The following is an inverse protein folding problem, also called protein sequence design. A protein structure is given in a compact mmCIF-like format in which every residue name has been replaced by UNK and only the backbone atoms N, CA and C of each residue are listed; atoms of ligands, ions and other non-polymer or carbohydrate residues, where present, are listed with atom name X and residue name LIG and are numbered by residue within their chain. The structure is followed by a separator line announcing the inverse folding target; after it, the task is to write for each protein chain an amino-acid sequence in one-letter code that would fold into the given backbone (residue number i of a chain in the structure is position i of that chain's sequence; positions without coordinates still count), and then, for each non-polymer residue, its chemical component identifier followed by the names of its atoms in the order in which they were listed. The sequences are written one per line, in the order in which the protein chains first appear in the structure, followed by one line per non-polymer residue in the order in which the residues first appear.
data_IF_552541574155
#
_entry.id   IF_552541574155
#
_cell.length_a   1.000
_cell.length_b   1.000
_cell.length_c   1.000
_cell.angle_alpha   90.00
_cell.angle_beta   90.00
_cell.angle_gamma   90.00
#
_symmetry.space_group_name_H-M   'P 1'
#
loop_
_entity.id
_entity.type
_entity.pdbx_description
1 polymer ?
#
# COMPACT_ATOMS: atom_id res chain seq x y z
N UNK A 1 8.96 -0.71 -24.48
CA UNK A 1 8.18 -2.30 -24.05
C UNK A 1 8.13 -1.88 -22.34
N UNK A 2 7.03 -1.29 -21.96
CA UNK A 2 6.74 -0.78 -20.49
C UNK A 2 6.82 -1.94 -20.01
N UNK A 3 7.60 -2.17 -19.07
CA UNK A 3 7.43 -3.56 -17.64
C UNK A 3 6.58 -2.70 -17.07
N UNK A 4 5.69 -3.23 -16.55
CA UNK A 4 4.65 -3.31 -15.44
C UNK A 4 5.16 -3.55 -14.02
N UNK A 5 5.13 -2.70 -13.13
CA UNK A 5 6.07 -2.99 -12.07
C UNK A 5 5.69 -4.24 -11.33
N UNK A 6 6.26 -5.04 -10.80
CA UNK A 6 5.76 -6.42 -10.26
C UNK A 6 5.09 -5.89 -8.76
N UNK A 7 4.11 -6.95 -8.44
CA UNK A 7 3.40 -6.88 -7.08
C UNK A 7 3.91 -6.91 -5.95
N UNK A 8 5.51 -7.20 -5.71
CA UNK A 8 6.36 -6.94 -4.57
C UNK A 8 7.13 -6.30 -4.70
N UNK A 9 7.52 -5.30 -5.64
CA UNK A 9 8.43 -3.98 -5.81
C UNK A 9 6.99 -2.96 -5.24
N UNK A 10 6.17 -3.12 -5.99
CA UNK A 10 4.76 -2.09 -5.32
C UNK A 10 4.65 -2.13 -3.97
N UNK A 11 4.25 -3.75 -3.27
CA UNK A 11 4.27 -3.38 -1.88
C UNK A 11 5.57 -2.91 -1.14
N UNK A 12 6.51 -3.30 -1.39
CA UNK A 12 8.09 -2.01 -1.25
C UNK A 12 8.15 -0.70 -0.94
N UNK A 13 7.42 -0.31 -1.85
CA UNK A 13 7.42 1.18 -1.72
C UNK A 13 6.25 1.77 -1.07
N UNK A 14 4.84 0.67 -1.17
CA UNK A 14 3.97 1.54 -0.01
C UNK A 14 4.10 1.15 1.20
N UNK A 15 5.12 -0.29 1.61
CA UNK A 15 5.57 0.01 2.73
C UNK A 15 6.19 1.01 3.52
N UNK A 16 7.26 1.26 2.46
CA UNK A 16 8.23 2.96 2.35
C UNK A 16 7.11 3.78 2.72
N UNK A 17 6.37 3.98 2.07
CA UNK A 17 5.62 5.22 2.03
C UNK A 17 4.32 5.03 3.42
N UNK A 18 4.00 4.14 3.68
CA UNK A 18 2.95 4.19 4.97
C UNK A 18 4.31 3.81 6.17
N UNK A 19 5.55 3.52 5.99
CA UNK A 19 6.32 3.59 7.10
C UNK A 19 7.09 5.55 7.29
N UNK A 20 6.87 6.15 6.46
CA UNK A 20 6.89 7.58 6.66
C UNK A 20 5.95 8.48 7.03
N UNK A 21 4.71 7.54 6.61
CA UNK A 21 3.58 8.23 6.31
C UNK A 21 2.87 7.77 7.34
N UNK A 22 2.37 7.49 8.55
CA UNK A 22 1.73 6.51 9.31
C UNK A 22 0.01 6.59 9.42
N UNK A 23 -0.07 7.84 9.16
CA UNK A 23 -1.50 8.45 9.01
C UNK A 23 -1.68 8.61 7.73
N UNK A 24 -1.26 7.73 6.79
CA UNK A 24 -1.81 8.12 5.48
C UNK A 24 -3.33 6.92 5.45
N UNK A 25 -3.82 7.56 4.53
CA UNK A 25 -5.67 6.58 4.71
C UNK A 25 -5.56 7.20 3.52
N UNK A 26 -5.55 6.51 2.30
CA UNK A 26 -6.15 6.95 0.81
C UNK A 26 -6.78 5.81 0.20
N UNK A 27 -7.10 6.20 -1.11
CA UNK A 27 -8.21 5.62 -2.00
C UNK A 27 -6.88 4.53 -2.87
N UNK A 28 -7.25 3.78 -3.47
CA UNK A 28 -6.42 2.79 -4.49
C UNK A 28 -6.09 3.48 -5.82
N UNK A 29 -7.36 4.18 -5.86
CA UNK A 29 -6.87 5.89 -7.33
C UNK A 29 -6.01 6.76 -6.42
N UNK A 30 -5.82 7.39 -5.26
CA UNK A 30 -5.27 8.22 -4.73
C UNK A 30 -3.78 8.28 -4.30
N UNK A 31 -3.79 6.41 -4.11
CA UNK A 31 -1.89 5.67 -3.53
C UNK A 31 -1.81 5.72 -5.07
N UNK A 32 -2.33 5.33 -6.52
CA UNK A 32 -1.92 5.24 -7.77
C UNK A 32 -1.72 6.84 -8.37
N UNK A 33 -2.57 7.77 -8.20
CA UNK A 33 -1.93 9.03 -8.70
C UNK A 33 -1.28 10.04 -8.36
N UNK A 34 -0.96 9.98 -6.75
CA UNK A 34 -0.13 10.92 -6.12
C UNK A 34 0.96 10.25 -5.66
N UNK A 35 1.21 8.94 -5.10
CA UNK A 35 2.25 8.31 -4.05
C UNK A 35 3.38 7.51 -5.01
N UNK A 36 2.37 6.69 -6.41
CA UNK A 36 3.54 6.21 -6.62
C UNK A 36 3.62 6.99 -7.91
N UNK A 37 3.16 7.91 -8.37
CA UNK A 37 3.37 8.93 -9.31
C UNK A 37 4.06 8.11 -10.60
N UNK A 38 3.61 7.25 -11.23
CA UNK A 38 4.10 6.08 -12.32
C UNK A 38 3.01 5.74 -13.17
N UNK A 39 2.95 5.96 -14.32
CA UNK A 39 2.37 5.55 -15.32
C UNK A 39 2.28 3.90 -15.54
N UNK A 40 3.69 3.14 -14.59
CA UNK A 40 4.23 2.08 -15.38
C UNK A 40 3.11 1.16 -13.72
N UNK A 41 2.12 1.53 -12.96
CA UNK A 41 1.38 0.73 -12.27
C UNK A 41 0.69 0.47 -11.94
N UNK A 42 -0.07 -0.97 -12.40
CA UNK A 42 -1.38 -1.28 -13.28
C UNK A 42 -1.74 -1.28 -11.78
N UNK A 43 -3.17 -0.74 -11.68
CA UNK A 43 -4.52 -0.75 -10.74
C UNK A 43 -4.56 -1.74 -10.20
N UNK A 44 -4.45 -2.91 -11.01
CA UNK A 44 -4.61 -4.39 -10.83
C UNK A 44 -3.94 -4.98 -9.71
N UNK A 45 -2.24 -4.49 -10.28
CA UNK A 45 -1.25 -5.16 -9.30
C UNK A 45 -1.28 -4.12 -8.11
N UNK A 46 -1.92 -3.44 -8.03
CA UNK A 46 -1.51 -2.67 -7.06
C UNK A 46 -2.82 -2.63 -6.24
N UNK A 47 -3.65 -3.06 -6.99
CA UNK A 47 -4.89 -3.71 -5.94
C UNK A 47 -4.32 -4.87 -5.39
N UNK A 48 -3.67 -5.99 -5.74
CA UNK A 48 -3.33 -6.97 -5.26
C UNK A 48 -1.99 -7.00 -4.23
N UNK A 49 -1.19 -5.57 -4.55
CA UNK A 49 -0.28 -5.38 -3.49
C UNK A 49 -1.12 -5.22 -2.22
N UNK A 50 -1.90 -4.50 -1.84
CA UNK A 50 -2.70 -4.16 -1.14
C UNK A 50 -3.54 -4.95 -0.37
N UNK A 51 -4.41 -5.83 -1.26
CA UNK A 51 -4.80 -6.94 -0.66
C UNK A 51 -3.73 -8.40 -0.04
N UNK A 52 -2.40 -8.17 -0.24
CA UNK A 52 -1.58 -9.00 0.33
C UNK A 52 -0.66 -8.53 1.82
N UNK A 53 -0.81 -6.78 1.79
CA UNK A 53 -0.92 -6.30 2.86
C UNK A 53 -1.40 -6.41 3.75
N UNK A 54 -3.25 -6.26 3.43
CA UNK A 54 -4.49 -6.44 4.25
C UNK A 54 -4.44 -7.94 4.57
N UNK A 55 -3.88 -8.82 4.24
CA UNK A 55 -3.89 -10.27 4.39
C UNK A 55 -2.63 -10.61 5.06
N UNK A 56 -1.14 -9.66 5.25
CA UNK A 56 -0.66 -10.09 6.52
C UNK A 56 -1.36 -9.01 7.54
N UNK A 57 -2.12 -8.35 7.65
CA UNK A 57 -2.86 -7.53 8.90
C UNK A 57 -1.98 -6.21 9.09
N UNK A 58 -0.82 -5.83 8.33
CA UNK A 58 -0.30 -4.17 8.19
C UNK A 58 -1.23 -3.26 8.19
N UNK A 59 -2.16 -3.68 6.99
CA UNK A 59 -3.35 -2.14 6.47
C UNK A 59 -4.27 -3.20 6.84
N UNK A 60 -5.69 -2.41 6.96
CA UNK A 60 -7.10 -2.35 6.82
C UNK A 60 -7.50 -1.55 5.66
N UNK A 61 -8.86 -2.37 5.14
CA UNK A 61 -9.58 -1.63 3.87
C UNK A 61 -11.10 -1.10 4.72
N UNK A 62 -11.40 -0.06 4.33
CA UNK A 62 -12.57 0.32 5.35
C UNK A 62 -13.30 1.88 4.13
N UNK A 63 -14.63 1.05 4.54
CA UNK A 63 -15.82 2.21 3.87
C UNK A 63 -15.62 3.39 4.64
N UNK A 64 -15.46 4.22 3.77
CA UNK A 64 -15.53 5.54 4.07
C UNK A 64 -17.24 6.06 4.00
N UNK A 65 -17.57 7.15 4.70
CA UNK A 65 -18.92 7.89 4.59
C UNK A 65 -19.09 8.54 2.97
N UNK A 66 -18.36 8.37 2.28
CA UNK A 66 -18.55 8.88 0.70
C UNK A 66 -18.90 7.64 -0.11
N UNK A 67 -19.09 6.57 0.45
CA UNK A 67 -18.77 5.09 -0.09
C UNK A 67 -17.62 4.36 -0.58
N UNK A 68 -16.28 5.30 -0.69
CA UNK A 68 -14.99 5.00 -1.02
C UNK A 68 -14.29 4.06 -0.25
N UNK A 69 -13.28 2.85 -0.18
CA UNK A 69 -12.41 2.27 0.24
C UNK A 69 -11.12 2.82 0.41
N UNK A 70 -10.88 3.18 1.61
CA UNK A 70 -9.64 3.82 2.32
C UNK A 70 -8.75 2.68 2.79
N UNK A 71 -7.49 2.71 2.47
CA UNK A 71 -6.51 2.18 3.21
C UNK A 71 -5.60 2.83 4.00
N UNK A 72 -5.47 2.20 4.97
CA UNK A 72 -4.64 3.13 6.00
C UNK A 72 -4.05 1.44 7.18
N UNK A 73 -3.17 2.22 7.64
CA UNK A 73 -2.03 0.96 8.99
C UNK A 73 -3.23 0.46 9.82
N UNK A 74 -3.28 -0.73 10.15
CA UNK A 74 -3.99 -1.37 11.04
C UNK A 74 -3.71 -0.98 12.46
N UNK A 75 -2.48 -0.28 12.45
CA UNK A 75 -2.29 0.21 14.00
C UNK A 75 -0.79 1.17 13.76
N UNK A 76 -0.44 1.84 14.93
CA UNK A 76 0.65 2.32 14.91
C UNK A 76 1.52 2.11 15.93
N UNK A 77 1.80 0.62 15.95
CA UNK A 77 2.69 0.21 16.77
C UNK A 77 3.53 -0.72 16.15
N UNK A 78 5.11 -0.93 16.75
CA UNK A 78 6.20 -1.75 16.66
C UNK A 78 5.89 -3.22 15.98
N UNK A 79 4.60 -3.61 15.94
CA UNK A 79 4.67 -4.80 15.31
C UNK A 79 4.09 -4.24 13.90
N UNK A 80 3.26 -3.27 13.56
CA UNK A 80 2.81 -2.89 12.10
C UNK A 80 4.28 -2.47 11.41
N UNK A 81 5.23 -1.72 12.31
CA UNK A 81 6.54 -0.95 11.93
C UNK A 81 7.26 -2.25 11.25
N UNK A 82 7.60 -3.41 12.13
CA UNK A 82 8.52 -4.58 11.65
C UNK A 82 7.89 -5.42 10.84
N UNK A 83 6.29 -5.57 10.46
CA UNK A 83 6.23 -5.75 8.99
C UNK A 83 6.20 -4.82 8.22
N UNK A 84 5.72 -3.85 8.28
CA UNK A 84 6.58 -3.00 7.18
C UNK A 84 7.74 -3.10 6.28
N UNK A 85 9.03 -2.97 7.69
CA UNK A 85 9.98 -3.23 7.38
C UNK A 85 10.79 -4.31 6.62
N UNK A 86 10.08 -5.57 7.22
CA UNK A 86 10.14 -6.72 6.37
C UNK A 86 9.78 -6.66 4.82
N UNK A 87 8.56 -6.39 4.81
CA UNK A 87 8.66 -5.82 3.42
C UNK A 87 9.46 -5.14 2.17
N UNK A 88 9.93 -4.11 3.11
CA UNK A 88 10.81 -2.83 2.94
C UNK A 88 12.82 -3.77 1.99
N UNK A 89 12.45 -4.87 3.15
CA UNK A 89 14.10 -6.02 2.76
C UNK A 89 13.40 -7.02 1.77
N UNK A 90 12.39 -7.44 1.82
CA UNK A 90 11.64 -8.38 0.45
C UNK A 90 11.87 -7.97 -1.07
N UNK A 91 11.21 -6.36 -0.69
CA UNK A 91 10.88 -5.67 -2.46
C UNK A 91 12.42 -5.43 -3.57
#
# INVERSE_FOLDING_TARGET
MNVSASVAKIVGVLSCYLRQNPLASDTLVGIAQWWLKSDEVSLVDLAHALKQMEQAGVIEASNAADGQVRYRRTGLNAKVDEALDRFIADS
#
